data_IF_107984631644
#
_entry.id   IF_107984631644
#
_cell.length_a   1.000
_cell.length_b   1.000
_cell.length_c   1.000
_cell.angle_alpha   90.00
_cell.angle_beta   90.00
_cell.angle_gamma   90.00
#
_symmetry.space_group_name_H-M   'P 1'
#
loop_
_entity.id
_entity.type
_entity.pdbx_description
1 polymer ?
#
# COMPACT_ATOMS: atom_id res chain seq x y z
N UNK A 1 11.22 -3.53 -6.16
CA UNK A 1 11.60 -4.11 -7.80
C UNK A 1 10.07 -2.83 -8.35
N UNK A 2 10.89 -2.15 -9.04
CA UNK A 2 10.61 -1.29 -10.08
C UNK A 2 10.56 -1.21 -11.38
N UNK A 3 9.88 -1.19 -12.82
CA UNK A 3 10.33 -1.53 -13.90
C UNK A 3 11.51 -0.78 -14.61
N UNK A 4 11.08 0.72 -14.13
CA UNK A 4 11.84 1.76 -15.13
C UNK A 4 13.44 2.05 -14.03
N UNK A 5 14.72 1.59 -14.42
CA UNK A 5 15.97 1.73 -13.58
C UNK A 5 16.21 3.36 -13.36
N UNK A 6 15.34 4.17 -14.85
CA UNK A 6 16.06 5.44 -14.78
C UNK A 6 15.35 5.80 -14.30
N UNK A 7 13.37 5.89 -13.61
CA UNK A 7 13.10 6.46 -12.09
C UNK A 7 14.11 6.54 -11.34
N UNK A 8 14.71 5.47 -10.91
CA UNK A 8 15.71 4.69 -9.38
C UNK A 8 16.73 6.31 -9.42
N UNK A 9 17.62 6.23 -10.76
CA UNK A 9 18.67 7.19 -11.35
C UNK A 9 18.46 8.69 -11.06
N UNK A 10 17.38 9.28 -11.60
CA UNK A 10 16.77 10.45 -11.38
C UNK A 10 16.59 10.39 -9.84
N UNK A 11 15.73 9.59 -9.11
CA UNK A 11 15.52 9.70 -7.63
C UNK A 11 16.78 9.92 -7.03
N UNK A 12 17.42 9.04 -6.85
CA UNK A 12 19.25 8.98 -6.33
C UNK A 12 19.60 10.39 -6.74
N UNK A 13 19.55 11.38 -7.80
CA UNK A 13 19.98 12.20 -8.36
C UNK A 13 19.80 13.40 -7.77
N UNK A 14 18.22 13.47 -7.68
CA UNK A 14 17.46 14.82 -7.35
C UNK A 14 16.24 15.11 -6.25
N UNK A 15 16.29 13.70 -5.65
CA UNK A 15 15.25 13.22 -4.62
C UNK A 15 15.63 13.09 -3.07
N UNK A 16 16.83 13.82 -2.65
CA UNK A 16 17.76 13.25 -1.63
C UNK A 16 16.95 13.80 -0.47
N UNK A 17 16.11 14.73 -0.30
CA UNK A 17 15.11 15.33 0.31
C UNK A 17 13.79 13.87 0.96
N UNK A 18 13.62 13.25 0.22
CA UNK A 18 12.47 11.98 -0.12
C UNK A 18 13.49 10.81 0.34
N UNK A 19 14.34 10.10 -0.32
CA UNK A 19 14.94 9.07 -0.16
C UNK A 19 15.81 8.95 1.25
N UNK A 20 16.21 10.30 1.34
CA UNK A 20 17.38 10.42 2.84
C UNK A 20 18.45 9.06 3.05
N UNK A 21 18.71 8.61 1.47
CA UNK A 21 20.10 7.52 1.93
C UNK A 21 19.67 6.52 1.49
N UNK A 22 18.08 6.13 1.96
CA UNK A 22 17.38 4.48 1.85
C UNK A 22 18.08 3.59 0.73
N UNK A 23 18.79 4.60 -0.13
CA UNK A 23 19.13 3.61 -1.51
C UNK A 23 20.34 3.41 -1.07
N UNK A 24 20.86 3.48 -0.12
CA UNK A 24 22.25 2.68 0.25
C UNK A 24 22.40 2.26 1.91
N UNK A 25 21.00 1.83 2.04
CA UNK A 25 20.92 1.08 2.92
C UNK A 25 21.15 -0.48 2.72
N UNK A 26 22.03 -1.40 3.29
CA UNK A 26 22.42 -2.35 3.28
C UNK A 26 21.00 -3.71 3.52
N UNK A 27 20.30 -3.40 3.82
CA UNK A 27 18.93 -4.07 4.35
C UNK A 27 18.27 -3.71 2.58
N UNK A 28 18.39 -2.61 1.87
CA UNK A 28 17.99 -2.60 0.51
C UNK A 28 18.17 -3.71 -0.22
N UNK A 29 17.37 -4.46 -1.03
CA UNK A 29 17.74 -5.05 -2.43
C UNK A 29 16.81 -4.44 -3.95
N UNK A 30 17.83 -3.82 -4.60
CA UNK A 30 16.61 -3.34 -5.11
C UNK A 30 17.04 -4.09 -6.78
N UNK A 31 15.55 -4.23 -7.23
CA UNK A 31 15.42 -5.44 -8.62
C UNK A 31 14.66 -3.98 -9.85
N UNK A 32 15.47 -4.11 -10.38
CA UNK A 32 15.16 -3.64 -11.56
C UNK A 32 14.04 -4.71 -12.68
N UNK A 33 12.92 -4.89 -12.46
CA UNK A 33 12.46 -5.98 -12.74
C UNK A 33 10.96 -6.04 -13.33
N UNK A 34 9.92 -6.08 -13.95
CA UNK A 34 8.49 -6.43 -13.45
C UNK A 34 8.07 -7.05 -12.53
N UNK A 35 7.45 -6.19 -12.09
CA UNK A 35 6.60 -6.56 -10.69
C UNK A 35 5.76 -7.84 -10.91
N UNK A 36 4.87 -8.04 -12.13
CA UNK A 36 4.29 -9.01 -12.16
C UNK A 36 4.83 -10.77 -12.37
N UNK A 37 5.80 -10.47 -13.00
CA UNK A 37 6.85 -10.93 -13.66
C UNK A 37 7.49 -11.48 -11.95
N UNK A 38 7.76 -10.98 -11.49
CA UNK A 38 8.44 -10.87 -9.75
C UNK A 38 7.87 -11.91 -8.87
N UNK A 39 6.37 -11.23 -9.07
CA UNK A 39 5.19 -12.31 -8.12
C UNK A 39 4.69 -13.04 -8.89
N UNK A 40 4.78 -13.26 -9.71
CA UNK A 40 4.10 -14.63 -10.44
C UNK A 40 5.22 -15.74 -10.97
N UNK A 41 6.44 -15.29 -11.01
CA UNK A 41 8.32 -16.29 -11.35
C UNK A 41 9.04 -16.09 -10.17
N UNK A 42 9.60 -15.38 -10.12
CA UNK A 42 10.92 -15.30 -9.44
C UNK A 42 10.71 -15.38 -7.94
N UNK A 43 9.79 -14.52 -7.30
CA UNK A 43 10.01 -14.88 -5.10
C UNK A 43 9.14 -15.99 -5.00
N UNK A 44 7.89 -16.76 -5.82
CA UNK A 44 7.69 -17.85 -5.96
C UNK A 44 9.19 -19.29 -6.15
N UNK A 45 9.68 -18.51 -7.11
CA UNK A 45 10.58 -20.04 -7.93
C UNK A 45 12.07 -19.63 -6.47
N UNK A 46 12.29 -18.49 -5.61
CA UNK A 46 13.25 -18.73 -4.61
C UNK A 46 12.74 -18.57 -3.64
N UNK A 47 11.33 -19.20 -2.98
CA UNK A 47 10.74 -19.52 -2.04
C UNK A 47 10.57 -18.13 -1.51
N UNK A 48 10.05 -17.49 -1.48
CA UNK A 48 10.43 -16.06 -0.87
C UNK A 48 9.12 -16.31 -0.11
N UNK A 49 8.65 -15.35 1.30
CA UNK A 49 7.35 -14.81 1.67
C UNK A 49 7.85 -13.35 2.52
N UNK A 50 6.65 -12.65 2.32
CA UNK A 50 6.93 -11.44 3.10
C UNK A 50 5.87 -11.21 4.12
N UNK A 51 6.27 -10.57 4.94
CA UNK A 51 5.12 -10.09 6.22
C UNK A 51 4.55 -8.79 5.80
N UNK A 52 4.81 -7.67 4.65
CA UNK A 52 4.29 -6.83 4.03
C UNK A 52 5.03 -6.47 2.44
N UNK A 53 3.76 -6.66 1.89
CA UNK A 53 3.78 -6.06 0.58
C UNK A 53 3.14 -5.23 0.39
N UNK A 54 4.01 -3.77 -0.22
CA UNK A 54 3.40 -2.19 -0.69
C UNK A 54 3.17 -2.16 -2.05
N UNK A 55 2.65 -1.79 -2.64
CA UNK A 55 2.00 -1.81 -3.89
C UNK A 55 2.22 0.01 -4.31
N UNK A 56 3.33 0.64 -4.43
CA UNK A 56 3.11 1.65 -4.83
C UNK A 56 3.65 2.12 -6.34
N UNK A 57 2.29 1.53 -6.62
CA UNK A 57 2.29 1.92 -8.59
C UNK A 57 1.48 2.88 -9.19
N UNK A 58 1.64 3.19 -10.55
CA UNK A 58 1.41 4.16 -11.19
C UNK A 58 -0.17 4.14 -11.63
N UNK A 59 -1.26 4.79 -11.10
CA UNK A 59 -2.58 4.58 -12.08
C UNK A 59 -2.51 3.15 -13.27
N UNK A 60 -3.66 2.46 -12.51
CA UNK A 60 -3.97 1.90 -13.71
C UNK A 60 -4.43 1.97 -15.07
N UNK A 61 -3.08 2.37 -15.64
CA UNK A 61 -3.46 2.65 -17.21
C UNK A 61 -2.05 2.03 -17.99
N UNK A 62 -2.54 0.91 -18.89
CA UNK A 62 -1.48 0.58 -19.95
C UNK A 62 -0.87 -0.87 -19.20
N UNK A 63 0.38 -0.98 -18.71
CA UNK A 63 1.00 -2.37 -18.26
C UNK A 63 0.66 -2.70 -16.83
N UNK A 64 0.21 -1.08 -16.15
CA UNK A 64 -0.32 -1.14 -14.59
C UNK A 64 -1.54 -2.14 -14.57
N UNK A 65 -2.47 -2.24 -15.15
CA UNK A 65 -3.73 -2.35 -15.07
C UNK A 65 -3.53 -3.97 -14.62
N UNK A 66 -2.67 -4.85 -15.11
CA UNK A 66 -2.78 -6.49 -14.71
C UNK A 66 -2.78 -6.24 -13.06
N UNK A 67 -2.16 -5.55 -12.61
CA UNK A 67 -1.58 -5.07 -11.18
C UNK A 67 -2.34 -4.75 -10.23
N UNK A 68 -3.51 -4.60 -10.18
CA UNK A 68 -4.75 -4.51 -10.08
C UNK A 68 -5.80 -5.70 -10.06
N UNK A 69 -5.72 -6.17 -10.89
CA UNK A 69 -6.67 -8.08 -10.68
C UNK A 69 -6.95 -8.17 -9.44
N UNK A 70 -8.18 -9.05 -9.15
CA UNK A 70 -8.21 -9.82 -8.33
C UNK A 70 -7.22 -10.99 -8.71
N UNK A 71 -6.57 -11.52 -9.58
CA UNK A 71 -5.84 -12.45 -10.19
C UNK A 71 -4.21 -12.42 -9.28
N UNK A 72 -3.92 -10.42 -9.71
CA UNK A 72 -2.57 -10.30 -9.16
C UNK A 72 -2.64 -10.44 -7.10
N UNK A 73 -4.02 -9.71 -7.22
CA UNK A 73 -3.78 -9.85 -5.44
C UNK A 73 -3.96 -11.22 -4.92
N UNK A 74 -4.67 -11.97 -5.35
CA UNK A 74 -4.15 -13.84 -5.36
C UNK A 74 -3.02 -13.90 -4.96
N UNK A 75 -2.22 -13.82 -6.19
CA UNK A 75 -0.60 -13.92 -6.52
C UNK A 75 -0.08 -13.00 -5.10
N UNK A 76 -0.49 -12.39 -5.13
CA UNK A 76 0.51 -11.49 -3.71
C UNK A 76 -0.23 -12.09 -2.63
N UNK A 77 -1.12 -12.07 -2.33
CA UNK A 77 -1.45 -12.92 -1.36
C UNK A 77 -1.07 -14.57 -1.22
N UNK A 78 -0.62 -15.28 -2.01
CA UNK A 78 0.38 -16.89 -1.73
C UNK A 78 1.77 -16.23 -1.65
N UNK A 79 2.28 -15.01 -1.45
CA UNK A 79 3.46 -14.72 -1.06
C UNK A 79 3.52 -14.17 0.30
N UNK A 80 2.78 -13.82 0.73
CA UNK A 80 2.53 -13.25 2.04
C UNK A 80 2.46 -14.91 3.40
N UNK A 81 3.04 -13.87 4.12
CA UNK A 81 3.31 -14.80 5.61
C UNK A 81 2.33 -14.67 6.27
N UNK A 82 1.68 -15.80 7.39
CA UNK A 82 0.37 -16.33 8.24
C UNK A 82 -0.14 -15.06 8.63
N UNK A 83 0.99 -14.06 8.60
CA UNK A 83 0.64 -12.66 9.89
C UNK A 83 0.27 -11.23 8.72
N UNK A 84 0.38 -12.00 7.22
CA UNK A 84 1.28 -10.63 6.31
C UNK A 84 0.21 -9.72 6.13
N UNK A 85 0.23 -8.63 5.50
CA UNK A 85 -0.10 -7.36 4.84
C UNK A 85 -0.21 -7.13 3.23
N UNK A 86 -1.05 -6.90 2.52
CA UNK A 86 -1.21 -6.15 1.56
C UNK A 86 -1.15 -4.64 1.21
N UNK A 87 -0.53 -3.51 1.17
CA UNK A 87 -0.78 -2.18 1.19
C UNK A 87 -0.92 -1.84 -0.30
N UNK A 88 -1.86 -1.10 -0.83
CA UNK A 88 -1.86 -0.12 -2.02
C UNK A 88 -2.40 0.84 -1.80
N UNK A 89 -2.53 1.94 -3.11
CA UNK A 89 -3.29 3.13 -3.18
C UNK A 89 -4.69 2.77 -4.04
N UNK A 90 -5.28 3.54 -3.65
CA UNK A 90 -6.99 3.42 -4.20
C UNK A 90 -7.35 4.45 -5.31
N UNK A 91 -6.22 5.79 -5.00
CA UNK A 91 -6.84 6.79 -6.10
C UNK A 91 -7.78 8.02 -5.45
N UNK A 92 -8.34 8.88 -5.62
CA UNK A 92 -8.94 9.89 -4.89
C UNK A 92 -10.58 9.52 -5.54
N UNK A 93 -10.92 9.21 -4.18
CA UNK A 93 -12.69 8.33 -4.32
C UNK A 93 -13.69 9.96 -4.78
N UNK A 94 -12.91 11.02 -5.07
CA UNK A 94 -13.96 11.83 -5.72
C UNK A 94 -14.00 12.27 -7.12
N UNK A 95 -13.04 11.95 -7.71
CA UNK A 95 -12.60 11.73 -9.37
C UNK A 95 -12.83 10.71 -9.89
N UNK A 96 -12.86 9.51 -9.09
CA UNK A 96 -12.37 8.47 -9.61
C UNK A 96 -13.42 6.99 -9.03
N UNK A 97 -14.50 7.41 -8.38
CA UNK A 97 -15.12 6.76 -7.13
C UNK A 97 -15.25 5.32 -8.07
N UNK A 98 -15.82 4.63 -9.30
CA UNK A 98 -15.58 3.55 -9.96
C UNK A 98 -14.48 2.57 -10.15
N UNK A 99 -13.53 3.24 -9.79
CA UNK A 99 -12.13 2.83 -9.80
C UNK A 99 -11.89 2.26 -8.44
N UNK A 100 -12.04 3.64 -7.41
CA UNK A 100 -11.86 3.35 -6.15
C UNK A 100 -12.95 1.98 -5.40
N UNK A 101 -14.11 1.70 -5.90
CA UNK A 101 -15.08 1.26 -5.62
C UNK A 101 -14.78 -0.47 -5.95
N UNK A 102 -13.77 -0.87 -7.25
CA UNK A 102 -13.72 -1.63 -7.93
C UNK A 102 -12.60 -2.47 -7.49
N UNK A 103 -11.36 -1.78 -7.06
CA UNK A 103 -10.96 -2.05 -6.34
C UNK A 103 -10.74 -2.71 -5.20
N UNK A 104 -11.57 -1.61 -4.20
CA UNK A 104 -12.34 -2.31 -2.18
C UNK A 104 -12.57 -3.64 -3.56
N UNK A 105 -13.70 -3.96 -4.15
CA UNK A 105 -14.06 -5.21 -4.35
C UNK A 105 -13.68 -6.02 -4.77
N UNK A 106 -12.32 -5.94 -5.63
CA UNK A 106 -11.57 -7.16 -5.93
C UNK A 106 -10.14 -7.11 -4.56
N UNK A 107 -9.98 -6.44 -3.68
CA UNK A 107 -9.49 -6.81 -2.64
C UNK A 107 -10.39 -7.97 -1.71
N UNK A 108 -11.73 -7.53 -1.22
CA UNK A 108 -12.66 -7.99 -0.46
C UNK A 108 -12.93 -9.40 -1.53
N UNK A 109 -13.03 -9.38 -2.43
CA UNK A 109 -12.92 -10.72 -2.88
C UNK A 109 -11.71 -11.95 -2.87
N UNK A 110 -10.66 -10.77 -2.02
CA UNK A 110 -9.20 -11.96 -2.13
C UNK A 110 -8.92 -11.78 -0.83
N UNK A 111 -9.57 -10.91 0.20
CA UNK A 111 -8.77 -10.83 1.71
C UNK A 111 -10.10 -10.89 2.59
N UNK A 112 -10.00 -11.49 3.55
CA UNK A 112 -11.04 -11.47 4.58
C UNK A 112 -10.97 -9.81 5.24
N UNK A 113 -10.05 -9.39 5.79
CA UNK A 113 -10.03 -8.23 6.17
C UNK A 113 -9.50 -6.92 5.19
N UNK A 114 -10.23 -6.00 4.47
CA UNK A 114 -10.09 -4.86 4.19
C UNK A 114 -10.39 -3.53 4.81
N UNK A 115 -9.34 -2.76 4.71
CA UNK A 115 -9.27 -1.64 5.55
C UNK A 115 -9.27 0.05 4.53
N UNK A 116 -10.23 -0.05 4.02
CA UNK A 116 -9.65 2.10 3.06
C UNK A 116 -9.47 2.75 4.18
N UNK A 117 -8.41 3.49 4.37
CA UNK A 117 -7.73 4.83 4.63
C UNK A 117 -7.69 5.76 3.64
N UNK A 118 -8.44 6.80 4.35
CA UNK A 118 -8.45 8.06 3.26
C UNK A 118 -7.28 9.04 3.83
N UNK A 119 -6.49 9.99 3.19
CA UNK A 119 -5.92 11.25 3.46
C UNK A 119 -5.80 12.19 2.89
N UNK A 120 -6.22 13.65 3.24
CA UNK A 120 -5.83 14.64 2.50
C UNK A 120 -4.21 15.16 1.81
N UNK A 121 -4.53 14.68 0.51
CA UNK A 121 -2.80 15.16 -0.07
C UNK A 121 -3.32 16.70 -0.73
N UNK A 122 -2.50 17.60 -0.55
CA UNK A 122 -2.50 19.01 -0.54
C UNK A 122 -2.04 19.09 -2.14
N UNK A 123 -0.98 18.67 -2.46
CA UNK A 123 -0.78 18.71 -3.88
C UNK A 123 -1.43 18.04 -5.18
N UNK A 124 -2.21 17.05 -4.58
CA UNK A 124 -3.59 16.34 -4.91
C UNK A 124 -5.09 17.24 -5.31
N UNK A 125 -5.41 17.91 -4.34
CA UNK A 125 -6.24 18.66 -4.20
C UNK A 125 -7.88 17.43 -3.58
N UNK A 126 -7.43 16.94 -3.08
CA UNK A 126 -8.71 15.51 -2.52
C UNK A 126 -7.76 14.80 -1.53
N UNK A 127 -9.17 13.93 -1.31
CA UNK A 127 -8.59 12.63 -0.37
C UNK A 127 -7.84 11.96 -1.05
N UNK A 128 -7.06 11.24 -1.28
CA UNK A 128 -6.38 9.91 -1.50
C UNK A 128 -6.84 8.61 -1.26
N UNK A 129 -6.86 7.88 -1.27
CA UNK A 129 -7.43 6.58 -0.57
C UNK A 129 -5.95 5.87 -0.79
N UNK A 130 -5.98 4.89 0.16
CA UNK A 130 -5.25 3.56 0.48
C UNK A 130 -5.71 2.27 0.90
N UNK A 131 -5.62 1.38 0.70
CA UNK A 131 -6.10 -0.17 1.75
C UNK A 131 -5.12 -0.52 2.37
N UNK A 132 -5.45 -1.04 3.29
CA UNK A 132 -4.78 -1.89 4.06
C UNK A 132 -5.46 -3.24 3.73
N UNK A 133 -4.70 -4.77 3.37
CA UNK A 133 -5.20 -5.79 3.16
C UNK A 133 -4.56 -7.31 4.12
N UNK A 134 -5.10 -7.77 4.24
CA UNK A 134 -4.53 -9.19 5.73
C UNK A 134 -5.82 -10.47 5.67
N UNK A 135 -5.79 -11.09 6.12
CA UNK A 135 -6.31 -12.57 6.37
C UNK A 135 -6.20 -12.82 7.93
N UNK A 136 -5.21 -12.39 8.48
CA UNK A 136 -5.41 -11.94 9.86
C UNK A 136 -5.27 -10.98 10.35
N UNK A 137 -4.60 -9.82 9.99
CA UNK A 137 -4.89 -8.14 10.70
C UNK A 137 -5.71 -7.39 10.26
N UNK A 138 -6.90 -6.68 11.36
CA UNK A 138 -7.79 -5.76 11.27
C UNK A 138 -7.03 -5.03 11.82
N UNK A 139 -6.36 -3.64 11.08
CA UNK A 139 -5.58 -2.27 11.30
C UNK A 139 -6.65 -1.43 12.36
N UNK A 140 -8.34 -1.92 12.40
CA UNK A 140 -9.46 -0.81 13.05
C UNK A 140 -9.14 -1.37 14.80
N UNK A 141 -8.39 -2.93 14.42
CA UNK A 141 -8.51 -3.00 16.02
C UNK A 141 -7.25 -2.84 16.80
N UNK A 142 -6.61 -1.87 15.62
CA UNK A 142 -5.47 -1.50 17.20
C UNK A 142 -5.41 -0.44 17.51
N UNK A 143 -5.60 -0.26 18.96
CA UNK A 143 -5.82 1.05 19.45
C UNK A 143 -4.90 2.11 19.10
N UNK A 144 -5.09 3.28 19.95
CA UNK A 144 -3.91 4.46 19.40
C UNK A 144 -3.16 4.16 20.15
N UNK A 145 -3.22 3.96 21.51
CA UNK A 145 -2.04 3.74 22.33
C UNK A 145 -1.10 2.51 22.10
N UNK A 146 -1.53 1.52 21.62
CA UNK A 146 -0.93 0.83 20.93
C UNK A 146 0.01 1.24 19.58
N UNK A 147 -0.55 1.87 19.19
CA UNK A 147 0.48 2.66 17.64
C UNK A 147 1.66 3.13 18.17
N UNK A 148 1.18 4.13 19.31
CA UNK A 148 2.05 5.19 19.75
C UNK A 148 3.14 4.42 20.44
N UNK A 149 3.05 3.51 21.31
CA UNK A 149 3.71 2.43 22.03
C UNK A 149 4.37 1.53 21.01
N UNK A 150 3.92 0.92 19.45
CA UNK A 150 4.91 1.15 19.03
C UNK A 150 5.56 1.29 18.11
N UNK A 151 5.25 2.85 17.87
CA UNK A 151 6.27 3.84 17.25
C UNK A 151 7.37 4.32 18.19
N UNK A 152 7.42 4.06 19.37
CA UNK A 152 7.86 4.65 20.26
C UNK A 152 9.66 3.19 20.54
N UNK A 153 8.99 2.04 20.59
CA UNK A 153 9.62 1.01 20.66
C UNK A 153 10.99 0.72 19.72
N UNK A 154 9.65 1.26 18.18
CA UNK A 154 10.49 1.33 17.26
C UNK A 154 11.41 2.55 16.86
N UNK A 155 11.63 3.37 17.46
CA UNK A 155 12.58 4.48 17.63
C UNK A 155 11.92 5.23 16.48
N UNK A 156 10.44 5.40 16.05
CA UNK A 156 9.65 6.08 14.83
C UNK A 156 8.93 7.65 15.43
N UNK A 157 9.99 8.23 15.58
CA UNK A 157 9.39 9.89 16.55
C UNK A 157 9.33 10.80 15.63
N UNK A 158 10.29 10.66 14.38
CA UNK A 158 10.09 11.99 13.45
C UNK A 158 8.89 12.17 12.49
N UNK A 159 7.98 11.08 12.68
CA UNK A 159 6.88 11.65 11.94
C UNK A 159 5.54 12.91 11.80
N UNK A 160 5.78 13.10 10.74
CA UNK A 160 4.96 14.44 10.69
C UNK A 160 3.43 14.37 10.42
N UNK A 161 2.89 13.20 10.28
CA UNK A 161 1.36 13.21 10.04
C UNK A 161 0.92 11.87 10.57
N UNK A 162 1.53 10.67 11.06
CA UNK A 162 1.05 9.32 11.54
C UNK A 162 1.45 9.54 13.03
N UNK A 163 0.51 9.14 13.29
CA UNK A 163 0.17 8.66 15.33
C UNK A 163 -0.77 7.71 15.53
N UNK A 164 -1.40 7.48 16.57
CA UNK A 164 -2.22 6.88 17.22
C UNK A 164 -3.37 7.51 16.71
N UNK A 165 -3.40 8.77 16.96
CA UNK A 165 -4.90 9.58 17.12
C UNK A 165 -5.40 9.64 15.20
N UNK A 166 -4.11 9.68 14.59
CA UNK A 166 -4.24 9.91 13.11
C UNK A 166 -4.57 8.48 12.36
N UNK A 167 -3.96 7.54 12.56
CA UNK A 167 -4.65 6.29 12.80
C UNK A 167 -6.10 5.73 12.23
N UNK A 168 -6.35 5.69 13.47
CA UNK A 168 -7.82 5.65 13.56
C UNK A 168 -7.96 6.81 12.77
N UNK A 169 -8.04 7.88 12.56
CA UNK A 169 -8.72 8.70 11.65
C UNK A 169 -8.96 8.30 10.59
N UNK A 170 -8.04 8.53 10.40
CA UNK A 170 -7.63 7.74 8.22
C UNK A 170 -8.59 7.00 7.94
N UNK A 171 -9.01 5.58 8.96
CA UNK A 171 -9.72 4.75 8.58
C UNK A 171 -11.28 5.62 8.88
N UNK A 172 -11.84 6.12 9.28
CA UNK A 172 -13.13 6.98 9.51
C UNK A 172 -13.81 7.27 8.15
N UNK A 173 -14.60 7.32 7.63
CA UNK A 173 -14.92 6.82 6.40
C UNK A 173 -16.27 8.10 6.62
N UNK A 174 -16.22 9.48 5.72
CA UNK A 174 -17.24 10.18 5.57
C UNK A 174 -18.20 9.61 4.45
N UNK A 175 -19.87 10.14 4.88
CA UNK A 175 -20.81 9.34 4.45
C UNK A 175 -21.07 8.82 2.98
N UNK A 176 -20.00 9.93 1.75
CA UNK A 176 -20.58 9.78 0.58
C UNK A 176 -19.31 8.63 0.28
N UNK A 177 -18.36 8.16 1.23
CA UNK A 177 -17.31 7.37 0.86
C UNK A 177 -18.06 6.16 1.47
N UNK A 178 -18.95 6.04 2.15
CA UNK A 178 -19.80 5.09 2.79
C UNK A 178 -20.59 4.23 2.13
N UNK A 179 -21.60 5.43 1.27
CA UNK A 179 -22.16 4.85 0.12
C UNK A 179 -21.65 4.24 -1.33
N UNK A 180 -20.43 4.69 -1.15
CA UNK A 180 -19.47 4.61 -2.42
C UNK A 180 -19.43 2.86 -2.08
N UNK A 181 -18.73 2.73 -1.03
CA UNK A 181 -18.33 1.45 -0.40
C UNK A 181 -19.04 0.05 0.30
N UNK A 182 -20.18 0.79 0.48
CA UNK A 182 -21.60 -0.40 0.68
C UNK A 182 -21.99 -1.50 -0.58
N UNK A 183 -21.82 -1.36 -1.61
CA UNK A 183 -22.02 -2.28 -2.45
C UNK A 183 -21.07 -3.32 -2.88
#
# INVERSE_FOLDING_TARGET
VELDGKVIEIARAHFASVHRGAFDDPRLELRIEDGLAYVRGHAPAAGLRFDLIVLDLTDPVGPAEALYSAAFFADCKALLGESGALCLHLGAPFYHPDRVRGLVGALRGTFRHVVPCFVHIPLYGSLWGLACASDAIDPRRIDEATVDSRLAERGIGELRYYNGATHRAVQALPNYIRTLLAE
#
